data_IF_395935618904
#
_entry.id   IF_395935618904
#
_cell.length_a   1.000
_cell.length_b   1.000
_cell.length_c   1.000
_cell.angle_alpha   90.00
_cell.angle_beta   90.00
_cell.angle_gamma   90.00
#
_symmetry.space_group_name_H-M   'P 1'
#
loop_
_entity.id
_entity.type
_entity.pdbx_description
1 polymer ?
#
# COMPACT_ATOMS: atom_id res chain seq x y z
N UNK A 1 -2.12 22.41 -85.25
CA UNK A 1 -1.08 23.27 -85.37
C UNK A 1 -0.15 22.09 -83.93
N UNK A 2 0.74 21.78 -84.23
CA UNK A 2 1.91 21.27 -83.65
C UNK A 2 1.93 22.13 -82.21
N UNK A 3 2.48 21.77 -81.45
CA UNK A 3 2.83 23.42 -79.95
C UNK A 3 4.23 22.34 -79.86
N UNK A 4 5.09 23.22 -80.28
CA UNK A 4 6.21 22.85 -80.03
C UNK A 4 7.07 23.18 -79.10
N UNK A 5 6.47 23.21 -78.12
CA UNK A 5 6.42 23.78 -76.68
C UNK A 5 8.15 23.20 -75.92
N UNK A 6 8.01 21.77 -76.40
CA UNK A 6 8.90 20.80 -75.76
C UNK A 6 10.48 21.32 -75.77
N UNK A 7 10.60 21.73 -77.50
CA UNK A 7 11.89 22.24 -78.47
C UNK A 7 12.37 23.56 -77.48
N UNK A 8 11.54 24.07 -76.91
CA UNK A 8 12.04 25.51 -76.34
C UNK A 8 13.51 25.38 -75.15
N UNK A 9 14.23 25.65 -76.17
CA UNK A 9 15.71 25.55 -74.66
C UNK A 9 15.46 26.95 -74.04
N UNK A 10 15.34 26.50 -73.20
CA UNK A 10 15.55 27.98 -71.62
C UNK A 10 16.94 27.84 -70.68
N UNK A 11 17.16 28.88 -70.65
CA UNK A 11 18.61 29.24 -69.76
C UNK A 11 18.05 28.99 -67.81
N UNK A 12 18.60 28.57 -67.62
CA UNK A 12 18.30 28.42 -65.75
C UNK A 12 18.02 30.35 -65.49
N UNK A 13 17.39 30.19 -64.27
CA UNK A 13 17.19 31.66 -63.80
C UNK A 13 18.21 32.06 -63.31
N UNK A 14 19.10 31.35 -62.74
CA UNK A 14 20.65 31.76 -61.90
C UNK A 14 21.72 31.72 -63.28
N UNK A 15 21.54 31.61 -64.61
CA UNK A 15 22.38 31.81 -65.42
C UNK A 15 23.14 33.59 -65.15
N UNK A 16 22.35 34.38 -64.91
CA UNK A 16 23.46 35.31 -64.07
C UNK A 16 24.51 35.10 -63.17
N UNK A 17 24.47 34.51 -62.34
CA UNK A 17 25.14 33.88 -61.52
C UNK A 17 26.18 32.99 -61.66
N UNK A 18 26.24 32.61 -62.87
CA UNK A 18 26.93 31.14 -63.57
C UNK A 18 26.39 30.29 -63.54
N UNK A 19 25.35 29.82 -63.86
CA UNK A 19 24.70 28.49 -64.40
C UNK A 19 24.31 28.60 -66.38
N UNK A 20 25.44 27.73 -66.26
CA UNK A 20 25.59 27.77 -68.00
C UNK A 20 24.44 26.92 -68.63
N UNK A 21 23.28 26.36 -67.56
CA UNK A 21 22.62 25.03 -68.08
C UNK A 21 21.41 25.64 -69.22
N UNK A 22 21.73 25.28 -70.17
CA UNK A 22 19.86 25.45 -70.89
C UNK A 22 19.23 23.82 -70.89
N UNK A 23 18.41 23.96 -70.48
CA UNK A 23 17.26 22.63 -70.50
C UNK A 23 16.11 22.79 -71.32
N UNK A 24 15.09 21.87 -71.29
CA UNK A 24 13.98 21.88 -72.27
C UNK A 24 13.12 22.59 -70.86
N UNK A 25 11.94 23.06 -71.10
CA UNK A 25 10.87 23.98 -69.94
C UNK A 25 10.43 22.19 -69.22
N UNK A 26 10.56 21.16 -69.49
CA UNK A 26 10.04 20.32 -68.59
C UNK A 26 10.96 19.61 -67.48
N UNK A 27 12.13 20.28 -67.97
CA UNK A 27 13.64 19.46 -67.31
C UNK A 27 13.76 20.88 -66.44
N UNK A 28 13.10 22.07 -66.47
CA UNK A 28 13.84 22.87 -65.66
C UNK A 28 13.44 23.05 -64.86
N UNK A 29 12.46 22.68 -64.15
CA UNK A 29 11.94 22.67 -62.95
C UNK A 29 12.97 21.42 -61.86
N UNK A 30 13.41 20.53 -62.11
CA UNK A 30 14.07 19.38 -61.84
C UNK A 30 15.89 20.06 -61.91
N UNK A 31 16.01 20.87 -62.68
CA UNK A 31 17.17 21.58 -62.72
C UNK A 31 17.37 22.66 -61.46
N UNK A 32 16.13 23.25 -61.35
CA UNK A 32 16.28 24.51 -59.96
C UNK A 32 16.42 23.86 -59.12
N UNK A 33 15.37 22.54 -58.67
CA UNK A 33 15.96 21.94 -57.31
C UNK A 33 16.85 21.69 -57.09
N UNK A 34 18.04 21.37 -58.17
CA UNK A 34 18.73 20.60 -57.86
C UNK A 34 20.48 21.83 -58.22
N UNK A 35 20.03 23.36 -58.68
CA UNK A 35 20.70 23.87 -59.32
C UNK A 35 21.92 24.51 -58.24
N UNK A 36 22.97 23.97 -58.07
CA UNK A 36 24.44 24.82 -57.40
C UNK A 36 23.94 26.23 -57.33
N UNK A 37 23.75 26.71 -58.14
CA UNK A 37 23.27 28.56 -58.07
C UNK A 37 22.77 28.85 -57.68
N UNK A 38 21.52 28.17 -56.99
CA UNK A 38 20.20 28.07 -56.06
C UNK A 38 20.79 29.07 -54.32
N UNK A 39 20.16 29.62 -54.18
CA UNK A 39 20.55 30.23 -52.94
C UNK A 39 19.56 29.38 -52.12
N UNK A 40 19.85 29.23 -50.50
CA UNK A 40 19.56 28.20 -50.16
C UNK A 40 19.60 28.76 -48.66
N UNK A 41 18.57 28.94 -47.46
CA UNK A 41 18.47 29.23 -46.48
C UNK A 41 19.43 28.50 -45.18
N UNK A 42 20.48 29.16 -44.63
CA UNK A 42 20.90 28.05 -43.36
C UNK A 42 19.92 27.48 -42.15
N UNK A 43 20.24 26.18 -41.94
CA UNK A 43 19.55 25.27 -41.55
C UNK A 43 19.25 25.56 -39.99
N UNK A 44 20.28 26.16 -38.93
CA UNK A 44 21.01 26.44 -38.15
C UNK A 44 19.79 27.76 -37.53
N UNK A 45 19.15 27.29 -36.71
CA UNK A 45 18.19 28.17 -35.83
C UNK A 45 18.75 29.40 -35.46
N UNK A 46 18.05 30.82 -36.03
CA UNK A 46 18.39 31.58 -36.13
C UNK A 46 19.20 32.60 -36.52
N UNK A 47 20.27 31.95 -37.48
CA UNK A 47 21.02 32.45 -38.83
C UNK A 47 20.18 32.83 -39.96
N UNK A 48 20.29 34.24 -40.28
CA UNK A 48 19.71 34.84 -41.42
C UNK A 48 20.38 34.51 -42.66
N UNK A 49 21.47 33.80 -42.83
CA UNK A 49 22.41 33.84 -43.60
C UNK A 49 21.77 33.03 -44.71
N UNK A 50 21.84 33.31 -46.18
CA UNK A 50 21.14 32.62 -47.18
C UNK A 50 22.33 32.76 -47.83
N UNK A 51 22.99 31.15 -48.51
CA UNK A 51 24.52 30.79 -49.61
C UNK A 51 23.97 29.74 -50.58
N UNK A 52 24.37 30.03 -51.22
CA UNK A 52 24.69 29.16 -52.68
C UNK A 52 24.47 27.88 -51.98
N UNK A 53 23.81 26.79 -52.96
CA UNK A 53 23.73 25.46 -52.59
C UNK A 53 25.05 24.94 -52.71
N UNK A 54 26.11 25.04 -53.40
CA UNK A 54 27.36 24.84 -53.78
C UNK A 54 28.46 24.99 -52.35
N UNK A 55 27.81 26.57 -52.01
CA UNK A 55 28.50 26.83 -50.59
C UNK A 55 28.04 26.75 -49.11
N UNK A 56 26.54 25.75 -49.18
CA UNK A 56 26.09 25.51 -47.88
C UNK A 56 26.90 24.83 -46.93
N UNK A 57 27.44 24.03 -47.41
CA UNK A 57 28.20 22.66 -46.58
C UNK A 57 29.44 23.84 -45.94
N UNK A 58 30.06 24.61 -46.04
CA UNK A 58 31.23 25.18 -45.89
C UNK A 58 30.79 26.48 -45.23
N UNK A 59 29.36 26.93 -45.18
CA UNK A 59 28.81 27.48 -44.59
C UNK A 59 28.39 27.37 -43.13
N UNK A 60 27.80 25.59 -43.40
CA UNK A 60 27.28 24.82 -42.11
C UNK A 60 28.46 24.52 -41.33
N UNK A 61 29.99 24.14 -41.63
CA UNK A 61 31.03 23.87 -41.28
C UNK A 61 31.46 25.30 -40.10
N UNK A 62 31.24 26.15 -40.69
CA UNK A 62 31.84 27.68 -40.00
C UNK A 62 30.60 28.36 -39.28
N UNK A 63 29.15 28.37 -39.60
CA UNK A 63 28.17 28.70 -39.08
C UNK A 63 28.22 29.16 -37.63
N UNK A 64 28.48 30.24 -37.08
CA UNK A 64 28.45 30.94 -35.67
C UNK A 64 26.94 30.27 -35.08
N UNK A 65 26.38 29.98 -35.40
CA UNK A 65 24.83 29.60 -34.94
C UNK A 65 24.49 28.32 -34.89
N UNK A 66 25.73 27.68 -35.39
CA UNK A 66 25.97 26.16 -35.42
C UNK A 66 26.17 25.80 -33.62
N UNK A 67 25.91 24.70 -33.04
CA UNK A 67 25.38 24.29 -31.56
C UNK A 67 26.45 23.18 -31.68
N UNK A 68 27.89 23.35 -30.88
CA UNK A 68 28.72 22.31 -30.22
C UNK A 68 28.79 22.05 -28.99
N UNK A 69 29.99 20.63 -28.65
CA UNK A 69 29.71 20.73 -27.57
C UNK A 69 31.36 21.54 -27.26
N UNK A 70 31.12 21.67 -25.64
CA UNK A 70 32.34 22.40 -25.45
C UNK A 70 33.40 21.85 -25.81
N UNK A 71 34.96 22.70 -25.95
CA UNK A 71 35.64 21.65 -26.62
C UNK A 71 36.73 21.61 -25.51
N UNK A 72 36.57 22.43 -24.78
CA UNK A 72 37.25 21.71 -22.85
C UNK A 72 36.67 20.63 -22.15
N UNK A 73 35.46 19.65 -22.97
CA UNK A 73 34.87 18.66 -22.72
C UNK A 73 33.94 18.81 -21.31
N UNK A 74 33.61 20.05 -20.53
CA UNK A 74 32.80 20.25 -19.72
C UNK A 74 30.94 19.21 -19.86
N UNK A 75 30.48 18.78 -21.34
CA UNK A 75 29.47 18.34 -21.70
C UNK A 75 28.38 18.83 -21.95
N UNK A 76 28.50 20.75 -21.69
CA UNK A 76 27.91 21.63 -22.13
C UNK A 76 27.61 22.06 -23.30
N UNK A 77 26.14 21.80 -24.20
CA UNK A 77 26.16 22.12 -25.77
C UNK A 77 25.85 23.85 -26.04
N UNK A 78 26.86 24.69 -26.80
CA UNK A 78 26.92 25.67 -26.72
C UNK A 78 26.81 26.35 -28.28
N UNK A 79 26.29 28.13 -28.31
CA UNK A 79 26.55 28.20 -29.77
C UNK A 79 27.95 28.67 -30.14
N UNK A 80 28.39 28.55 -31.61
CA UNK A 80 30.10 28.46 -31.34
C UNK A 80 30.18 30.63 -31.51
N UNK A 81 29.42 31.55 -31.72
CA UNK A 81 29.14 32.63 -31.15
C UNK A 81 29.74 32.87 -29.48
N UNK A 82 28.96 32.28 -28.45
CA UNK A 82 29.08 32.04 -27.21
C UNK A 82 30.70 31.28 -26.88
N UNK A 83 31.02 30.61 -27.34
CA UNK A 83 31.98 29.57 -27.08
C UNK A 83 33.26 30.77 -26.05
N UNK A 84 33.07 32.04 -26.36
CA UNK A 84 34.11 32.75 -25.82
C UNK A 84 33.77 33.14 -24.30
N UNK A 85 32.65 33.13 -24.38
CA UNK A 85 31.83 33.97 -22.83
C UNK A 85 31.25 32.85 -21.62
N UNK A 86 31.82 31.17 -22.73
CA UNK A 86 31.64 29.92 -21.39
C UNK A 86 32.71 29.74 -20.57
N UNK A 87 31.87 29.97 -19.50
CA UNK A 87 33.05 29.35 -18.00
C UNK A 87 32.62 27.83 -17.36
N UNK A 88 33.26 27.05 -18.20
CA UNK A 88 33.01 25.80 -17.50
C UNK A 88 32.75 25.92 -16.12
N UNK A 89 33.57 26.38 -15.36
CA UNK A 89 34.08 26.40 -14.14
C UNK A 89 32.84 26.69 -13.08
N UNK A 90 32.24 27.49 -13.43
CA UNK A 90 30.75 28.30 -13.12
C UNK A 90 29.84 27.42 -13.55
N UNK A 91 29.66 26.62 -14.59
CA UNK A 91 28.58 26.01 -14.99
C UNK A 91 28.98 24.76 -14.22
N UNK A 92 29.39 24.55 -14.32
CA UNK A 92 30.11 22.50 -13.54
C UNK A 92 29.78 22.93 -11.98
N UNK A 93 29.80 24.43 -11.33
CA UNK A 93 30.04 24.58 -10.05
C UNK A 93 28.04 24.64 -10.18
N UNK A 94 27.58 25.02 -10.44
CA UNK A 94 25.69 25.43 -10.44
C UNK A 94 25.14 23.66 -10.66
N UNK A 95 25.47 22.94 -11.33
CA UNK A 95 25.41 21.79 -11.60
C UNK A 95 26.00 20.67 -10.56
N UNK A 96 26.84 20.94 -9.74
CA UNK A 96 27.11 20.09 -8.48
C UNK A 96 26.29 20.74 -7.56
N UNK A 97 26.42 21.95 -6.83
CA UNK A 97 25.30 22.77 -6.31
C UNK A 97 23.63 21.93 -6.43
N UNK A 98 23.54 21.98 -7.59
CA UNK A 98 21.87 21.39 -8.12
C UNK A 98 21.73 19.94 -7.51
N UNK A 99 23.07 19.64 -8.09
CA UNK A 99 23.33 17.86 -7.44
C UNK A 99 22.94 17.68 -6.00
N UNK A 100 23.94 18.62 -5.62
CA UNK A 100 23.58 18.19 -3.75
C UNK A 100 22.72 18.73 -2.97
N UNK A 101 21.85 20.00 -3.60
CA UNK A 101 20.26 20.35 -3.27
C UNK A 101 19.50 19.26 -3.31
N UNK A 102 19.55 18.28 -4.70
CA UNK A 102 18.61 16.97 -5.01
C UNK A 102 18.86 16.25 -4.07
N UNK A 103 19.82 15.73 -3.70
CA UNK A 103 20.99 14.72 -2.32
C UNK A 103 20.03 15.02 -1.51
N UNK A 104 19.87 16.67 -0.63
CA UNK A 104 19.66 16.84 0.11
C UNK A 104 18.31 16.93 0.73
N UNK A 105 17.58 16.94 -0.58
CA UNK A 105 16.33 16.91 -0.73
C UNK A 105 15.20 15.03 -0.44
N UNK A 106 15.99 14.76 -1.14
CA UNK A 106 15.98 13.19 -1.02
C UNK A 106 16.50 12.36 0.33
N UNK A 107 17.34 13.11 0.71
CA UNK A 107 17.36 12.86 2.20
C UNK A 107 16.80 12.89 3.17
N UNK A 108 16.16 14.25 3.16
CA UNK A 108 15.12 14.90 4.15
C UNK A 108 13.38 13.69 3.73
N UNK A 109 13.12 13.56 2.69
CA UNK A 109 11.79 13.24 2.29
C UNK A 109 12.50 11.46 2.79
N UNK A 110 13.19 11.15 2.89
CA UNK A 110 13.61 9.48 3.50
C UNK A 110 13.35 9.30 5.31
N UNK A 111 13.94 10.54 5.66
CA UNK A 111 14.01 11.14 7.09
C UNK A 111 12.60 10.81 7.29
N UNK A 112 11.87 11.73 6.50
CA UNK A 112 10.56 12.20 6.96
C UNK A 112 9.75 10.97 7.12
N UNK A 113 9.81 10.06 6.28
CA UNK A 113 9.24 8.77 5.56
C UNK A 113 9.36 8.21 6.25
N UNK A 114 10.85 7.56 7.16
CA UNK A 114 10.85 6.89 8.32
C UNK A 114 10.18 7.19 9.79
N UNK A 115 10.78 8.58 10.17
CA UNK A 115 10.01 9.06 11.09
C UNK A 115 8.35 8.56 10.96
N UNK A 116 7.34 8.84 10.24
CA UNK A 116 6.11 9.16 10.05
C UNK A 116 6.07 7.55 9.95
N UNK A 117 6.71 6.62 9.67
CA UNK A 117 6.63 5.08 10.06
C UNK A 117 6.65 4.60 11.48
N UNK A 118 7.93 5.21 11.94
CA UNK A 118 7.51 4.70 13.86
C UNK A 118 7.04 5.80 14.49
N UNK A 119 6.29 6.67 13.96
CA UNK A 119 5.14 7.36 14.63
C UNK A 119 4.13 6.95 15.25
N UNK A 120 3.54 6.61 13.36
CA UNK A 120 2.46 5.38 13.03
C UNK A 120 2.86 4.17 13.76
N UNK A 121 3.84 3.52 13.97
CA UNK A 121 3.82 2.27 14.59
C UNK A 121 3.29 2.40 16.22
N UNK A 122 4.26 3.73 16.74
CA UNK A 122 4.10 3.86 18.41
C UNK A 122 2.43 4.53 18.63
N UNK A 123 2.63 5.31 18.02
CA UNK A 123 0.60 5.70 17.87
C UNK A 123 -0.49 4.42 18.05
N UNK A 124 -0.21 3.32 17.24
CA UNK A 124 -0.67 2.41 17.18
C UNK A 124 -0.62 1.29 19.03
N UNK A 125 0.21 1.35 18.40
CA UNK A 125 0.97 0.25 19.90
C UNK A 125 0.63 1.01 21.43
N UNK A 126 0.63 2.53 21.40
CA UNK A 126 0.08 2.91 22.23
C UNK A 126 -1.66 2.33 22.71
N UNK A 127 -2.20 2.99 21.64
CA UNK A 127 -4.04 2.51 21.22
C UNK A 127 -3.91 1.40 21.88
N UNK A 128 -3.28 0.23 20.93
CA UNK A 128 -3.34 -1.24 21.18
C UNK A 128 -3.16 -1.57 23.00
N UNK A 129 -2.17 -1.04 23.73
CA UNK A 129 -2.11 -1.08 25.17
C UNK A 129 -2.91 -0.39 25.64
N UNK A 130 -3.72 0.59 25.53
CA UNK A 130 -5.14 1.62 26.01
C UNK A 130 -6.07 0.60 25.65
N UNK A 131 -6.03 -0.10 24.88
CA UNK A 131 -7.42 -0.71 24.35
C UNK A 131 -7.24 -2.41 25.37
N UNK A 132 -6.19 -2.93 25.37
CA UNK A 132 -5.74 -4.17 26.37
C UNK A 132 -6.05 -3.70 28.03
N UNK A 133 -5.53 -2.29 28.29
CA UNK A 133 -5.70 -2.22 30.05
C UNK A 133 -7.61 -2.34 29.72
N UNK A 134 -8.04 -1.19 29.38
CA UNK A 134 -9.45 -1.32 29.56
C UNK A 134 -10.31 -2.43 29.38
N UNK A 135 -9.93 -3.21 28.26
CA UNK A 135 -10.42 -4.75 28.60
C UNK A 135 -9.97 -5.66 30.23
N UNK A 136 -9.13 -5.56 30.46
CA UNK A 136 -8.49 -6.20 31.79
C UNK A 136 -9.56 -5.60 32.79
N UNK A 137 -9.37 -4.15 33.00
CA UNK A 137 -10.70 -3.62 34.08
C UNK A 137 -11.84 -3.70 33.80
N UNK A 138 -12.16 -3.76 32.43
CA UNK A 138 -13.91 -4.46 32.46
C UNK A 138 -13.67 -6.34 32.97
N UNK A 139 -13.02 -7.30 32.75
CA UNK A 139 -13.29 -8.27 33.00
C UNK A 139 -12.51 -8.30 34.66
N UNK A 140 -11.62 -7.87 35.37
CA UNK A 140 -11.96 -7.41 36.76
C UNK A 140 -12.95 -7.13 37.30
N UNK A 141 -13.49 -6.13 36.86
CA UNK A 141 -14.85 -5.95 37.19
C UNK A 141 -16.44 -6.63 36.79
N UNK A 142 -16.07 -7.76 35.75
CA UNK A 142 -16.54 -8.76 35.78
C UNK A 142 -16.62 -9.77 37.25
N UNK A 143 -15.34 -9.77 37.19
CA UNK A 143 -15.14 -11.02 38.49
C UNK A 143 -15.19 -10.68 39.38
N UNK A 144 -15.54 -8.84 39.90
CA UNK A 144 -15.75 -9.22 41.53
C UNK A 144 -17.28 -9.02 41.10
N UNK A 145 -18.26 -8.79 40.19
CA UNK A 145 -19.46 -8.91 40.37
C UNK A 145 -19.95 -10.25 40.79
N UNK A 146 -19.47 -11.09 39.89
CA UNK A 146 -19.15 -12.88 40.13
C UNK A 146 -18.64 -12.95 41.32
N UNK A 147 -17.88 -12.77 42.22
CA UNK A 147 -17.69 -12.70 43.37
C UNK A 147 -18.84 -12.63 44.66
N UNK A 148 -19.67 -11.52 44.15
CA UNK A 148 -20.49 -11.12 44.71
C UNK A 148 -21.31 -11.95 44.93
N UNK A 149 -21.76 -11.95 43.63
CA UNK A 149 -23.19 -13.37 43.59
C UNK A 149 -22.59 -14.35 44.05
N UNK A 150 -21.63 -14.87 44.07
CA UNK A 150 -20.98 -16.42 44.56
C UNK A 150 -21.33 -16.24 46.16
N UNK A 151 -21.13 -15.16 46.88
CA UNK A 151 -20.99 -14.95 48.65
C UNK A 151 -22.62 -14.73 48.67
N UNK A 152 -23.11 -14.15 47.80
CA UNK A 152 -24.73 -13.94 48.05
C UNK A 152 -25.36 -15.57 47.76
N UNK A 153 -25.14 -16.61 47.05
CA UNK A 153 -25.71 -17.59 46.64
C UNK A 153 -25.00 -18.42 48.19
N UNK A 154 -24.02 -18.73 48.33
CA UNK A 154 -23.54 -19.41 49.64
C UNK A 154 -24.26 -18.74 50.94
N UNK A 155 -24.60 -17.63 50.89
CA UNK A 155 -25.43 -17.30 51.84
C UNK A 155 -26.87 -17.65 52.05
N UNK A 156 -27.63 -17.28 51.14
CA UNK A 156 -28.81 -18.08 50.89
C UNK A 156 -28.72 -19.28 51.05
N UNK A 157 -28.18 -20.21 50.39
CA UNK A 157 -27.97 -21.86 50.37
C UNK A 157 -27.86 -22.11 51.93
N UNK A 158 -27.16 -21.28 52.62
CA UNK A 158 -26.97 -21.59 54.44
C UNK A 158 -28.05 -21.14 55.27
N UNK A 159 -28.39 -20.15 54.76
CA UNK A 159 -29.79 -19.91 55.77
C UNK A 159 -31.00 -20.87 55.16
N UNK A 160 -30.90 -20.85 53.88
CA UNK A 160 -31.65 -22.15 53.58
C UNK A 160 -32.08 -23.78 54.45
N UNK A 161 -30.44 -23.69 54.65
CA UNK A 161 -30.12 -25.43 55.35
C UNK A 161 -30.57 -24.98 56.73
N UNK A 162 -30.76 -23.86 57.73
CA UNK A 162 -30.94 -23.50 58.62
C UNK A 162 -32.25 -23.56 58.79
N UNK A 163 -33.27 -22.53 57.82
CA UNK A 163 -34.56 -22.66 57.84
C UNK A 163 -35.31 -24.48 57.82
N UNK A 164 -34.38 -24.80 57.20
CA UNK A 164 -34.82 -26.17 56.84
C UNK A 164 -34.80 -27.33 58.23
N UNK A 165 -34.19 -26.94 58.85
CA UNK A 165 -32.98 -27.79 59.77
C UNK A 165 -34.49 -27.25 61.17
N UNK A 166 -34.67 -25.95 61.22
CA UNK A 166 -35.73 -25.29 62.41
C UNK A 166 -36.99 -25.99 61.63
N UNK A 167 -37.80 -26.31 60.02
CA UNK A 167 -38.86 -26.99 60.38
C UNK A 167 -38.60 -27.94 60.07
N UNK A 168 -37.86 -28.67 60.43
CA UNK A 168 -37.94 -30.66 60.86
C UNK A 168 -37.97 -30.12 62.05
N UNK A 169 -37.28 -29.95 63.19
CA UNK A 169 -37.51 -29.81 64.61
C UNK A 169 -38.83 -29.05 64.92
N UNK A 170 -39.77 -28.20 64.05
CA UNK A 170 -40.70 -27.81 64.52
C UNK A 170 -42.28 -28.93 64.26
N UNK A 171 -41.50 -29.48 63.23
CA UNK A 171 -42.43 -30.90 62.64
C UNK A 171 -42.40 -31.91 63.49
N UNK A 172 -40.98 -32.24 64.34
CA UNK A 172 -41.24 -33.72 65.21
C UNK A 172 -41.71 -32.80 66.66
N UNK A 173 -42.10 -31.88 66.97
CA UNK A 173 -42.51 -31.46 68.23
C UNK A 173 -43.95 -31.32 67.61
N UNK A 174 -44.42 -30.44 66.39
CA UNK A 174 -46.05 -31.29 66.43
C UNK A 174 -46.42 -32.60 66.32
N UNK A 175 -45.39 -33.45 65.54
CA UNK A 175 -45.51 -35.04 66.05
C UNK A 175 -45.56 -35.44 66.85
N UNK A 176 -45.02 -35.35 67.92
CA UNK A 176 -45.08 -35.47 69.75
C UNK A 176 -46.36 -35.15 70.51
N UNK A 177 -46.77 -33.78 69.78
CA UNK A 177 -47.97 -32.95 70.43
C UNK A 177 -49.27 -33.52 69.84
N UNK A 178 -48.78 -34.13 68.71
CA UNK A 178 -50.01 -34.78 67.91
C UNK A 178 -50.36 -36.53 68.78
N UNK A 179 -49.65 -36.99 69.05
CA UNK A 179 -49.65 -38.35 69.71
C UNK A 179 -49.62 -38.01 71.38
N UNK A 180 -49.71 -37.10 71.81
CA UNK A 180 -50.13 -36.80 73.64
C UNK A 180 -51.48 -36.12 73.02
N UNK A 181 -52.17 -35.87 72.32
CA UNK A 181 -53.67 -35.46 72.50
C UNK A 181 -54.05 -36.55 71.70
N UNK A 182 -53.38 -37.54 71.52
CA UNK A 182 -54.26 -39.13 70.97
C UNK A 182 -54.95 -39.45 72.60
N UNK A 183 -56.31 -39.66 72.23
CA UNK A 183 -56.79 -40.26 73.79
C UNK A 183 -56.52 -41.71 73.87
N UNK A 184 -56.08 -42.29 74.81
CA UNK A 184 -56.29 -43.51 75.05
C UNK A 184 -57.51 -44.19 74.33
N UNK A 185 -57.97 -44.78 73.41
CA UNK A 185 -58.48 -45.64 72.84
C UNK A 185 -58.19 -47.21 73.35
N UNK A 186 -58.53 -47.30 74.60
CA UNK A 186 -58.86 -48.85 74.91
C UNK A 186 -57.94 -49.88 73.77
N UNK A 187 -56.87 -50.41 74.71
CA UNK A 187 -56.77 -52.00 74.01
C UNK A 187 -58.24 -53.21 74.18
N UNK A 188 -58.89 -53.37 73.08
CA UNK A 188 -59.43 -54.79 73.60
C UNK A 188 -58.58 -55.81 72.14
N UNK A 189 -58.38 -57.22 72.68
CA UNK A 189 -57.94 -58.12 72.38
C UNK A 189 -59.53 -58.57 71.86
N UNK A 190 -58.68 -59.46 70.11
CA UNK A 190 -59.76 -60.69 70.11
C UNK A 190 -58.43 -61.34 68.62
N UNK A 191 -58.47 -62.14 68.56
CA UNK A 191 -57.45 -63.43 67.74
C UNK A 191 -57.06 -63.32 66.26
N UNK A 192 -56.29 -63.72 65.90
CA UNK A 192 -55.85 -64.39 64.66
C UNK A 192 -56.96 -65.46 63.93
N UNK A 193 -56.76 -65.52 62.62
CA UNK A 193 -56.51 -66.63 61.48
C UNK A 193 -57.74 -66.17 60.28
N UNK A 194 -56.94 -66.71 59.13
CA UNK A 194 -56.00 -67.45 58.99
C UNK A 194 -55.53 -66.92 57.04
N UNK A 195 -54.34 -67.32 56.77
CA UNK A 195 -54.29 -67.98 55.18
C UNK A 195 -54.80 -67.85 54.22
N UNK A 196 -54.20 -66.87 52.65
CA UNK A 196 -53.23 -67.98 52.03
C UNK A 196 -52.66 -66.96 51.25
N UNK A 197 -51.60 -67.65 50.36
CA UNK A 197 -50.42 -67.15 49.84
C UNK A 197 -50.60 -66.88 48.59
N UNK A 198 -50.07 -65.77 47.58
CA UNK A 198 -48.83 -66.25 46.85
C UNK A 198 -47.92 -65.46 46.03
N UNK A 199 -46.32 -65.51 46.17
CA UNK A 199 -45.23 -65.21 45.20
C UNK A 199 -45.29 -63.74 44.72
N UNK A 200 -44.59 -63.13 44.10
CA UNK A 200 -43.18 -63.23 44.19
C UNK A 200 -42.56 -61.94 43.61
N UNK A 201 -41.16 -61.31 44.24
CA UNK A 201 -39.93 -61.73 44.57
C UNK A 201 -39.14 -60.00 44.64
N UNK A 202 -37.99 -60.69 45.30
CA UNK A 202 -36.96 -59.67 46.16
C UNK A 202 -36.28 -59.53 44.69
N UNK A 203 -35.21 -58.03 45.20
CA UNK A 203 -34.35 -57.88 44.78
C UNK A 203 -33.18 -56.79 45.75
N UNK A 204 -31.91 -57.19 45.90
CA UNK A 204 -31.53 -56.31 46.57
C UNK A 204 -29.26 -56.59 46.23
N UNK A 205 -28.87 -56.18 45.58
CA UNK A 205 -27.08 -56.06 44.99
C UNK A 205 -27.11 -56.77 43.64
N UNK A 206 -25.82 -56.24 42.79
CA UNK A 206 -24.98 -55.59 42.61
C UNK A 206 -24.20 -55.58 41.70
N UNK A 207 -23.63 -54.32 41.09
CA UNK A 207 -22.54 -54.40 40.19
C UNK A 207 -22.17 -53.87 39.03
N UNK A 208 -22.09 -53.05 38.24
CA UNK A 208 -20.81 -52.98 36.87
C UNK A 208 -21.43 -53.16 35.68
N UNK A 209 -20.84 -52.27 34.51
CA UNK A 209 -20.71 -52.02 33.50
C UNK A 209 -21.28 -52.90 32.46
N UNK A 210 -21.67 -51.63 31.18
CA UNK A 210 -21.50 -51.81 29.79
C UNK A 210 -22.15 -50.57 29.01
N UNK A 211 -21.45 -49.90 28.01
CA UNK A 211 -22.67 -49.09 27.10
C UNK A 211 -24.11 -50.07 26.10
N UNK A 212 -24.62 -49.32 25.27
CA UNK A 212 -24.31 -48.57 24.24
C UNK A 212 -25.50 -47.48 23.43
N UNK A 213 -25.07 -47.19 22.69
CA UNK A 213 -25.07 -46.03 21.48
C UNK A 213 -26.20 -45.55 21.52
N UNK A 214 -27.14 -44.32 20.62
CA UNK A 214 -28.13 -43.57 20.03
C UNK A 214 -28.65 -45.01 18.66
N UNK A 215 -29.90 -43.81 18.44
CA UNK A 215 -29.90 -43.29 17.78
C UNK A 215 -31.20 -41.89 17.27
N UNK A 216 -31.01 -40.86 17.04
CA UNK A 216 -31.32 -39.76 15.54
C UNK A 216 -33.14 -39.76 16.07
N UNK A 217 -33.67 -38.37 15.83
CA UNK A 217 -32.75 -37.85 14.10
C UNK A 217 -34.33 -36.68 14.61
N UNK A 218 -34.33 -35.03 14.20
CA UNK A 218 -34.19 -34.93 12.94
C UNK A 218 -33.75 -33.24 12.26
N UNK A 219 -32.81 -32.58 12.07
CA UNK A 219 -32.11 -31.89 10.54
C UNK A 219 -33.07 -30.60 10.77
N UNK A 220 -32.57 -29.50 10.49
CA UNK A 220 -31.37 -29.56 9.08
C UNK A 220 -30.32 -28.53 9.02
N UNK A 221 -29.18 -29.12 8.84
CA UNK A 221 -28.68 -28.88 7.44
C UNK A 221 -27.87 -27.30 7.00
N UNK A 222 -26.46 -27.25 5.87
CA UNK A 222 -25.84 -28.06 5.40
C UNK A 222 -24.39 -27.39 5.51
N UNK A 223 -23.65 -28.24 5.55
CA UNK A 223 -22.55 -28.91 4.40
C UNK A 223 -21.73 -27.85 3.81
N UNK A 224 -20.64 -28.16 2.91
CA UNK A 224 -19.13 -28.58 3.30
C UNK A 224 -17.99 -28.17 2.91
N UNK A 225 -16.99 -28.67 3.23
CA UNK A 225 -15.68 -28.92 2.69
C UNK A 225 -14.29 -28.08 2.13
N UNK A 226 -13.55 -28.09 2.58
CA UNK A 226 -12.05 -27.55 2.05
C UNK A 226 -11.76 -26.40 2.46
N UNK A 227 -10.41 -26.00 2.79
CA UNK A 227 -8.66 -26.55 2.32
C UNK A 227 -8.39 -25.97 3.39
N UNK A 228 -6.88 -27.12 3.33
CA UNK A 228 -5.32 -26.69 3.75
C UNK A 228 -4.54 -25.70 4.82
N UNK A 229 -4.15 -26.31 5.36
CA UNK A 229 -3.02 -26.05 6.30
C UNK A 229 -2.12 -25.62 5.05
N UNK A 230 -1.41 -24.63 4.73
CA UNK A 230 -0.42 -24.06 4.30
C UNK A 230 0.21 -22.74 5.05
N UNK A 231 0.99 -23.22 6.23
CA UNK A 231 1.89 -22.08 6.58
C UNK A 231 2.73 -22.75 5.98
N UNK A 232 3.11 -22.26 4.77
CA UNK A 232 4.21 -21.92 4.12
C UNK A 232 5.05 -20.38 4.64
N UNK A 233 5.85 -20.28 4.78
CA UNK A 233 7.05 -19.60 5.34
C UNK A 233 7.58 -18.68 4.12
N UNK A 234 6.78 -17.75 3.93
CA UNK A 234 7.51 -16.63 2.65
C UNK A 234 8.20 -16.50 3.57
N UNK A 235 9.40 -16.38 3.37
CA UNK A 235 10.87 -16.03 3.84
C UNK A 235 10.19 -14.52 2.36
N UNK A 236 9.92 -13.51 3.02
CA UNK A 236 9.74 -12.20 2.13
C UNK A 236 11.40 -11.87 2.08
N UNK A 237 12.29 -12.26 1.07
CA UNK A 237 13.81 -12.12 0.52
C UNK A 237 13.46 -10.48 0.33
N UNK A 238 13.80 -9.66 0.81
CA UNK A 238 14.11 -8.19 0.63
C UNK A 238 15.65 -8.60 0.03
N UNK A 239 15.92 -8.58 -0.83
CA UNK A 239 16.53 -8.39 -1.93
C UNK A 239 17.24 -6.55 -1.69
N UNK A 240 18.26 -5.89 -1.95
CA UNK A 240 18.39 -5.20 -2.11
C UNK A 240 17.66 -4.39 -3.44
N UNK A 241 17.73 -3.05 -3.36
CA UNK A 241 16.73 -2.10 -4.53
C UNK A 241 18.33 -1.88 -5.31
N UNK A 242 17.59 -2.46 -6.45
CA UNK A 242 18.32 -2.59 -7.69
C UNK A 242 19.27 -1.20 -7.79
N UNK A 243 20.48 -1.10 -8.04
CA UNK A 243 21.47 0.41 -8.06
C UNK A 243 20.68 0.85 -9.63
N UNK A 244 20.63 2.51 -9.80
CA UNK A 244 20.21 2.74 -10.51
C UNK A 244 21.03 2.47 -12.02
N UNK A 245 21.13 2.33 -12.86
CA UNK A 245 21.62 2.15 -14.44
C UNK A 245 21.55 3.39 -14.87
N UNK A 246 22.81 3.84 -14.91
CA UNK A 246 23.39 4.98 -15.76
C UNK A 246 23.08 5.01 -16.86
N UNK A 247 21.97 4.76 -17.33
CA UNK A 247 21.53 5.22 -18.88
C UNK A 247 21.87 7.31 -19.16
N UNK A 248 22.59 6.88 -20.21
CA UNK A 248 23.34 8.12 -21.17
C UNK A 248 21.43 8.56 -21.94
N UNK A 249 21.03 9.39 -21.45
CA UNK A 249 19.57 9.91 -22.19
C UNK A 249 19.80 11.67 -21.83
N UNK A 250 19.50 12.11 -22.67
CA UNK A 250 19.82 13.65 -22.82
C UNK A 250 18.57 13.91 -21.89
N UNK A 251 18.83 14.94 -21.08
CA UNK A 251 17.77 15.70 -20.14
C UNK A 251 17.11 16.52 -20.77
N UNK A 252 15.81 16.85 -21.20
CA UNK A 252 14.70 17.60 -21.39
C UNK A 252 14.33 17.40 -20.18
N UNK A 253 13.88 19.32 -19.61
CA UNK A 253 12.96 19.71 -19.48
C UNK A 253 12.41 19.53 -17.95
N UNK A 254 12.09 17.94 -17.30
CA UNK A 254 11.70 17.46 -16.07
C UNK A 254 12.19 17.84 -14.41
N UNK A 255 13.32 17.96 -14.56
CA UNK A 255 13.87 17.56 -12.45
C UNK A 255 14.37 19.04 -12.54
N UNK A 256 14.38 20.06 -13.39
CA UNK A 256 14.94 21.67 -12.72
C UNK A 256 13.33 21.53 -12.27
N UNK A 257 12.34 21.40 -12.57
CA UNK A 257 11.05 22.10 -11.58
C UNK A 257 11.36 22.04 -9.56
N UNK A 258 11.62 20.42 -9.57
CA UNK A 258 11.25 20.42 -8.31
C UNK A 258 12.25 20.83 -7.94
N UNK A 259 13.42 21.04 -8.57
CA UNK A 259 14.80 21.38 -7.55
C UNK A 259 14.47 22.77 -6.99
N UNK A 260 13.97 22.94 -7.78
CA UNK A 260 13.84 25.16 -7.67
C UNK A 260 12.59 25.36 -6.71
N UNK A 261 11.64 24.32 -6.13
CA UNK A 261 11.09 24.11 -5.34
C UNK A 261 11.34 24.12 -3.63
N UNK A 262 12.59 23.12 -3.81
CA UNK A 262 13.27 22.84 -2.62
C UNK A 262 14.16 23.67 -2.03
N UNK A 263 14.28 24.58 -3.38
CA UNK A 263 15.63 25.77 -3.16
C UNK A 263 14.68 27.18 -2.38
N UNK A 264 13.59 26.92 -3.22
CA UNK A 264 12.72 28.05 -2.51
C UNK A 264 11.84 27.87 -1.32
N UNK A 265 12.14 26.26 -0.62
CA UNK A 265 11.36 25.79 0.68
C UNK A 265 12.51 26.61 1.57
N UNK A 266 13.62 25.90 1.41
CA UNK A 266 14.89 26.16 2.22
C UNK A 266 15.21 27.79 2.22
N UNK A 267 15.49 28.87 1.21
CA UNK A 267 15.31 30.28 1.26
C UNK A 267 14.40 30.80 1.92
N UNK A 268 13.21 30.12 2.05
CA UNK A 268 12.41 30.74 2.75
C UNK A 268 12.06 30.71 4.33
N UNK A 269 13.05 29.36 4.89
CA UNK A 269 13.10 29.38 5.77
C UNK A 269 14.66 29.56 7.01
N UNK A 270 15.00 30.32 5.93
CA UNK A 270 15.64 31.47 6.44
C UNK A 270 16.00 32.83 6.82
N UNK A 271 14.76 32.89 5.74
CA UNK A 271 14.22 35.04 5.93
C UNK A 271 13.58 34.52 7.28
N UNK A 272 13.27 33.72 8.29
CA UNK A 272 12.25 33.96 9.48
C UNK A 272 13.18 33.90 10.24
N UNK A 273 14.32 34.42 10.71
CA UNK A 273 15.46 34.05 12.05
C UNK A 273 15.72 36.06 12.34
#
# INVERSE_FOLDING_TARGET
MRNDLNRLQIRCVNAARGCDVVCSLESLHTHEEECEFAFMSCSNIGCPVQVERRGLEAHMSECNFRSRACPNGCGHTLLSADQSQHNCVAELRTEVEILRAEMLCKLEEVRREMESRLDSQRRHMVQKESQLKSEVEELKGQLSRVMCDMRALLGAERLRRQELAEAELEKRELLELLRDLQPHKSQHPVDQTARDKHQGASTSEREQHTKPTRPQQREASLHTLSLSLHSAQAINESGPPASPQLGEGGRKGGTRSLTLDCIKRKSREVTVI
#
